data_IF_614133936320
#
_entry.id   IF_614133936320
#
_cell.length_a   1.000
_cell.length_b   1.000
_cell.length_c   1.000
_cell.angle_alpha   90.00
_cell.angle_beta   90.00
_cell.angle_gamma   90.00
#
_symmetry.space_group_name_H-M   'P 1'
#
loop_
_entity.id
_entity.type
_entity.pdbx_description
1 polymer ?
#
# COMPACT_ATOMS: atom_id res chain seq x y z
N UNK A 1 -18.87 -13.34 0.81
CA UNK A 1 -19.24 -12.72 -0.22
C UNK A 1 -20.99 -12.40 -0.29
N UNK A 2 -21.85 -13.07 0.72
CA UNK A 2 -22.99 -12.97 0.85
C UNK A 2 -23.84 -11.64 1.22
N UNK A 3 -23.15 -10.38 1.25
CA UNK A 3 -23.71 -9.48 1.78
C UNK A 3 -23.33 -8.37 0.90
N UNK A 4 -23.27 -8.89 -0.46
CA UNK A 4 -22.81 -7.36 -1.05
C UNK A 4 -24.42 -7.01 -2.08
N UNK A 5 -24.94 -5.52 -1.88
CA UNK A 5 -25.88 -4.95 -2.36
C UNK A 5 -25.47 -4.33 -3.41
N UNK A 6 -25.93 -4.86 -5.00
CA UNK A 6 -25.70 -4.54 -5.93
C UNK A 6 -26.29 -3.20 -6.26
N UNK A 7 -27.09 -2.43 -5.70
CA UNK A 7 -27.57 -1.17 -6.10
C UNK A 7 -26.35 -0.14 -5.32
N UNK A 8 -25.88 -0.29 -3.83
CA UNK A 8 -25.62 0.23 -3.24
C UNK A 8 -23.53 -0.35 -3.80
N UNK A 9 -23.48 -0.97 -4.70
CA UNK A 9 -22.14 -1.06 -5.32
C UNK A 9 -21.60 0.01 -6.48
N UNK A 10 -22.81 0.21 -7.03
CA UNK A 10 -22.53 1.03 -8.26
C UNK A 10 -22.35 3.04 -7.46
N UNK A 11 -22.46 2.66 -6.20
CA UNK A 11 -21.98 4.14 -5.43
C UNK A 11 -20.18 4.11 -5.00
N UNK A 12 -19.75 2.79 -5.28
CA UNK A 12 -18.53 2.38 -4.90
C UNK A 12 -17.17 3.19 -5.30
N UNK A 13 -16.24 3.87 -4.35
CA UNK A 13 -15.45 5.02 -5.01
C UNK A 13 -14.19 4.25 -5.16
N UNK A 14 -13.40 4.72 -6.40
CA UNK A 14 -11.94 3.75 -6.74
C UNK A 14 -11.11 4.92 -7.22
N UNK A 15 -9.75 4.65 -6.94
CA UNK A 15 -8.77 5.42 -6.71
C UNK A 15 -7.64 5.01 -7.11
N UNK A 16 -6.70 5.30 -7.90
CA UNK A 16 -5.13 4.66 -7.98
C UNK A 16 -4.19 5.79 -8.33
N UNK A 17 -3.14 5.45 -7.88
CA UNK A 17 -1.74 6.18 -8.50
C UNK A 17 -1.59 6.84 -9.46
N UNK A 18 -2.36 5.96 -11.13
CA UNK A 18 -1.72 6.59 -12.12
C UNK A 18 -3.07 7.56 -12.55
N UNK A 19 -4.40 6.65 -12.31
CA UNK A 19 -5.49 7.33 -12.90
C UNK A 19 -6.49 8.44 -11.78
N UNK A 20 -5.91 8.36 -11.05
CA UNK A 20 -6.67 8.91 -9.48
C UNK A 20 -8.00 8.36 -9.48
N UNK A 21 -8.91 9.40 -9.21
CA UNK A 21 -10.41 8.55 -9.23
C UNK A 21 -11.03 8.16 -10.13
N UNK A 22 -11.55 7.12 -10.21
CA UNK A 22 -12.04 6.31 -11.40
C UNK A 22 -13.96 5.88 -10.64
N UNK A 23 -14.55 5.81 -11.19
CA UNK A 23 -16.26 5.09 -11.39
C UNK A 23 -15.94 3.60 -11.76
N UNK A 24 -16.52 3.17 -10.94
CA UNK A 24 -16.88 1.43 -10.77
C UNK A 24 -17.35 1.56 -12.31
N UNK A 25 -18.43 2.27 -12.65
CA UNK A 25 -18.96 2.41 -14.13
C UNK A 25 -18.33 2.97 -15.18
N UNK A 26 -17.13 3.07 -15.19
CA UNK A 26 -16.38 3.58 -15.89
C UNK A 26 -15.89 2.54 -17.25
N UNK A 27 -15.99 2.28 -18.46
CA UNK A 27 -16.02 0.57 -19.34
C UNK A 27 -14.04 1.63 -18.62
N UNK A 28 -13.29 0.57 -18.78
CA UNK A 28 -11.49 0.05 -19.32
C UNK A 28 -11.63 0.86 -20.47
N UNK A 29 -10.75 1.85 -20.37
CA UNK A 29 -9.86 1.94 -21.74
C UNK A 29 -9.17 1.36 -22.24
N UNK A 30 -9.10 0.75 -23.62
CA UNK A 30 -8.58 -0.61 -24.63
C UNK A 30 -7.12 -0.21 -24.32
N UNK A 31 -6.75 0.77 -24.15
CA UNK A 31 -5.11 1.10 -24.46
C UNK A 31 -4.81 1.46 -23.06
N UNK A 32 -5.75 1.19 -21.86
CA UNK A 32 -4.30 1.17 -20.57
C UNK A 32 -4.56 -0.03 -20.38
N UNK A 33 -2.88 -0.52 -19.76
CA UNK A 33 -2.64 -1.64 -18.95
C UNK A 33 -3.00 -1.48 -18.02
N UNK A 34 -3.32 -0.75 -16.53
CA UNK A 34 -3.63 -0.85 -15.65
C UNK A 34 -5.34 -1.08 -15.26
N UNK A 35 -5.57 -2.01 -15.68
CA UNK A 35 -6.99 -1.68 -15.54
C UNK A 35 -7.70 -1.94 -14.00
N UNK A 36 -7.29 -2.86 -13.02
CA UNK A 36 -7.63 -3.50 -12.18
C UNK A 36 -6.10 -3.28 -11.31
N UNK A 37 -6.61 -2.76 -9.91
CA UNK A 37 -5.61 -2.59 -9.03
C UNK A 37 -4.42 -3.80 -9.15
N UNK A 38 -4.62 -4.80 -9.51
CA UNK A 38 -3.48 -5.75 -9.75
C UNK A 38 -2.76 -5.53 -10.65
N UNK A 39 -3.37 -4.90 -11.50
CA UNK A 39 -2.17 -4.22 -13.04
C UNK A 39 -1.80 -3.07 -12.08
N UNK A 40 -2.27 -1.95 -11.91
CA UNK A 40 -1.67 -1.04 -10.99
C UNK A 40 -0.75 -1.00 -10.10
N UNK A 41 -0.80 -2.10 -9.21
CA UNK A 41 0.60 -2.88 -8.23
C UNK A 41 1.39 -3.42 -9.17
N UNK A 42 1.52 -4.02 -10.49
CA UNK A 42 1.85 -4.70 -10.97
C UNK A 42 2.93 -3.76 -11.87
N UNK A 43 2.13 -2.72 -12.46
CA UNK A 43 2.58 -1.89 -13.00
C UNK A 43 3.53 -0.76 -12.60
N UNK A 44 3.35 -0.47 -11.15
CA UNK A 44 4.25 0.71 -10.07
C UNK A 44 5.43 -0.12 -9.74
N UNK A 45 5.13 -1.66 -9.21
CA UNK A 45 6.72 -2.58 -9.20
C UNK A 45 7.60 -2.32 -10.11
N UNK A 46 7.14 -2.55 -11.71
CA UNK A 46 7.89 -3.15 -12.81
C UNK A 46 8.62 -1.59 -12.59
N UNK A 47 7.95 -0.20 -12.68
CA UNK A 47 8.40 0.76 -12.97
C UNK A 47 9.53 1.49 -11.64
N UNK A 48 9.31 0.77 -10.34
CA UNK A 48 10.11 1.29 -9.51
C UNK A 48 11.13 0.48 -9.18
N UNK A 49 10.98 -1.02 -9.10
CA UNK A 49 12.00 -1.86 -8.49
C UNK A 49 12.65 -3.02 -9.80
N UNK A 50 12.60 -2.88 -11.11
CA UNK A 50 12.73 -3.41 -12.13
C UNK A 50 14.45 -4.18 -12.12
N UNK A 51 15.00 -2.49 -11.53
CA UNK A 51 16.56 -1.85 -11.66
C UNK A 51 16.79 -3.03 -10.82
N UNK A 52 16.34 -2.82 -9.73
CA UNK A 52 16.82 -3.47 -8.02
C UNK A 52 16.78 -5.40 -7.99
N UNK A 53 15.88 -5.69 -9.26
CA UNK A 53 15.54 -7.07 -9.27
C UNK A 53 16.77 -7.76 -10.48
N UNK A 54 17.04 -6.96 -11.39
CA UNK A 54 17.55 -7.17 -12.34
C UNK A 54 19.45 -6.65 -11.94
N UNK A 55 19.73 -6.07 -11.13
CA UNK A 55 20.80 -5.60 -10.87
C UNK A 55 21.63 -7.06 -9.68
N UNK A 56 20.24 -7.61 -8.71
CA UNK A 56 20.42 -8.64 -7.74
C UNK A 56 20.46 -9.99 -8.08
N UNK A 57 19.70 -10.14 -9.62
CA UNK A 57 19.82 -11.01 -10.11
C UNK A 57 21.60 -11.28 -11.45
N UNK A 58 22.09 -10.63 -11.51
CA UNK A 58 23.08 -10.31 -11.91
C UNK A 58 24.54 -10.80 -10.64
N UNK A 59 23.92 -9.89 -9.77
CA UNK A 59 24.94 -10.16 -8.49
C UNK A 59 25.06 -12.24 -8.29
N UNK A 60 23.56 -12.05 -8.20
CA UNK A 60 23.83 -13.76 -7.55
C UNK A 60 23.90 -14.70 -8.65
N UNK A 61 24.01 -14.51 -10.38
CA UNK A 61 25.21 -15.16 -11.01
C UNK A 61 26.30 -15.11 -11.05
N UNK A 62 27.01 -13.67 -10.58
CA UNK A 62 28.42 -13.68 -10.45
C UNK A 62 28.97 -14.66 -9.71
N UNK A 63 27.74 -14.59 -8.19
CA UNK A 63 28.08 -15.78 -6.94
C UNK A 63 27.57 -16.81 -7.30
N UNK A 64 27.47 -16.96 -8.59
CA UNK A 64 26.64 -18.88 -8.80
C UNK A 64 25.65 -19.24 -7.95
N UNK A 65 24.54 -18.46 -7.60
CA UNK A 65 23.29 -18.38 -7.15
C UNK A 65 21.91 -17.65 -7.35
N UNK A 66 22.04 -18.25 -8.67
CA UNK A 66 20.69 -18.23 -9.23
C UNK A 66 19.46 -18.33 -9.03
N UNK A 67 19.67 -19.67 -7.96
CA UNK A 67 18.48 -20.12 -7.35
C UNK A 67 17.95 -19.44 -6.68
N UNK A 68 18.34 -17.76 -6.01
CA UNK A 68 18.04 -16.56 -5.17
C UNK A 68 17.50 -15.46 -6.32
N UNK A 69 17.80 -16.18 -7.73
CA UNK A 69 16.78 -14.84 -8.49
C UNK A 69 15.38 -14.59 -8.45
N UNK A 70 15.09 -13.32 -8.63
CA UNK A 70 13.57 -12.92 -8.30
C UNK A 70 12.91 -12.10 -9.43
N UNK A 71 11.64 -12.41 -9.20
CA UNK A 71 10.79 -11.37 -10.12
C UNK A 71 10.04 -10.67 -10.02
N UNK A 72 9.49 -9.36 -10.63
CA UNK A 72 8.44 -8.39 -10.08
C UNK A 72 7.25 -9.43 -9.05
N UNK A 73 7.07 -10.67 -10.48
CA UNK A 73 5.64 -11.13 -9.16
C UNK A 73 6.14 -12.21 -7.87
N UNK A 74 7.34 -11.90 -7.72
CA UNK A 74 7.96 -12.80 -6.34
C UNK A 74 7.93 -11.61 -5.42
N UNK A 75 7.93 -10.40 -5.46
CA UNK A 75 7.77 -9.17 -5.30
C UNK A 75 6.36 -9.19 -5.00
N UNK A 76 5.44 -8.71 -5.32
CA UNK A 76 4.23 -8.70 -5.15
C UNK A 76 3.55 -9.90 -4.42
N UNK A 77 3.89 -11.00 -4.23
CA UNK A 77 3.32 -11.98 -3.84
C UNK A 77 4.08 -12.68 -2.08
N UNK A 78 5.50 -12.19 -2.05
CA UNK A 78 6.21 -11.86 -0.72
C UNK A 78 5.59 -10.75 0.21
N UNK A 79 5.40 -11.99 1.70
CA UNK A 79 4.68 -11.30 2.43
C UNK A 79 6.03 -10.08 3.45
N UNK A 80 6.86 -10.18 3.00
CA UNK A 80 8.24 -8.97 3.05
C UNK A 80 8.12 -7.51 2.00
N UNK A 81 7.44 -7.78 1.60
CA UNK A 81 7.72 -6.89 0.16
C UNK A 81 6.55 -6.71 -0.91
N UNK A 82 5.31 -7.48 -0.58
CA UNK A 82 3.78 -6.59 -0.70
C UNK A 82 3.71 -6.02 -0.40
N UNK A 83 2.32 -5.06 -1.48
CA UNK A 83 1.65 -3.93 -0.75
C UNK A 83 1.07 -4.75 0.18
N UNK A 84 0.57 -3.63 1.53
CA UNK A 84 0.00 -3.92 2.92
C UNK A 84 -1.05 -3.04 2.63
N UNK A 85 -1.58 -3.27 3.03
CA UNK A 85 -3.63 -2.78 3.27
C UNK A 85 -3.62 -2.19 4.66
N UNK A 86 -4.51 -1.20 4.34
CA UNK A 86 -5.03 -0.36 5.28
C UNK A 86 -6.49 -0.35 5.62
N UNK A 87 -7.43 -0.93 6.20
CA UNK A 87 -8.77 -0.81 6.46
C UNK A 87 -9.47 0.30 7.25
N UNK A 88 -9.89 1.39 6.85
CA UNK A 88 -10.83 2.60 7.53
C UNK A 88 -12.14 2.38 7.56
N UNK A 89 -12.66 2.73 9.07
CA UNK A 89 -13.59 2.62 9.17
C UNK A 89 -13.80 3.33 10.57
N UNK A 90 -14.74 4.48 10.28
CA UNK A 90 -15.16 5.02 11.50
C UNK A 90 -16.64 4.54 12.37
N UNK A 91 -16.42 3.69 13.51
CA UNK A 91 -17.75 3.59 14.23
C UNK A 91 -17.71 1.97 14.20
N UNK A 92 -18.99 2.07 14.43
CA UNK A 92 -19.22 0.56 14.69
C UNK A 92 -20.25 0.25 13.63
N UNK A 93 -20.85 -1.07 13.79
CA UNK A 93 -21.87 -1.53 12.84
C UNK A 93 -23.17 -0.84 12.98
N UNK A 94 -23.58 -0.32 14.15
CA UNK A 94 -24.91 -0.07 14.67
C UNK A 94 -24.88 1.67 14.67
N UNK A 95 -23.47 2.05 14.84
CA UNK A 95 -23.24 3.36 15.06
C UNK A 95 -21.65 3.82 13.79
N UNK A 96 -21.73 4.48 12.74
CA UNK A 96 -20.49 4.74 12.37
C UNK A 96 -20.78 6.04 11.48
N UNK A 97 -20.09 6.54 11.06
CA UNK A 97 -20.16 7.62 10.24
C UNK A 97 -20.59 7.69 8.65
N UNK A 98 -21.02 8.80 8.35
CA UNK A 98 -21.62 8.12 6.64
C UNK A 98 -20.38 8.22 5.65
N UNK A 99 -21.07 7.86 4.69
CA UNK A 99 -19.70 7.62 3.62
C UNK A 99 -19.58 8.98 3.20
N UNK A 100 -19.99 10.01 3.43
CA UNK A 100 -19.48 11.31 2.83
C UNK A 100 -18.46 11.91 3.93
N UNK A 101 -18.99 11.06 5.20
CA UNK A 101 -17.91 11.48 5.88
C UNK A 101 -16.84 11.04 6.17
N UNK A 102 -16.75 9.82 5.96
CA UNK A 102 -15.44 8.38 5.63
C UNK A 102 -14.52 8.99 4.64
N UNK A 103 -15.49 9.61 3.73
CA UNK A 103 -14.54 10.04 2.37
C UNK A 103 -13.70 11.07 2.56
N UNK A 104 -14.27 12.32 2.76
CA UNK A 104 -13.52 13.38 3.48
C UNK A 104 -12.75 13.37 4.36
N UNK A 105 -12.90 12.19 5.38
CA UNK A 105 -11.56 12.31 6.49
C UNK A 105 -10.46 11.09 6.35
N UNK A 106 -10.86 10.26 5.59
CA UNK A 106 -9.77 9.37 5.04
C UNK A 106 -8.94 10.07 3.64
N UNK A 107 -9.37 10.75 2.77
CA UNK A 107 -9.11 11.61 1.80
C UNK A 107 -8.17 12.45 2.42
N UNK A 108 -8.45 13.70 3.40
CA UNK A 108 -7.84 14.59 3.81
C UNK A 108 -6.60 13.71 4.87
N UNK A 109 -6.35 12.64 5.63
CA UNK A 109 -5.70 11.77 6.21
C UNK A 109 -4.41 11.25 5.24
N UNK A 110 -5.16 10.75 4.06
CA UNK A 110 -4.28 10.47 2.85
C UNK A 110 -3.46 11.25 2.23
N UNK A 111 -4.06 12.37 1.83
CA UNK A 111 -3.19 13.78 1.44
C UNK A 111 -1.98 14.31 2.89
N UNK A 112 -2.15 14.50 3.97
CA UNK A 112 -1.44 14.55 4.92
C UNK A 112 -0.36 13.66 4.93
N UNK A 113 -0.84 12.34 4.55
CA UNK A 113 0.41 11.18 4.56
C UNK A 113 1.20 11.46 3.57
N UNK A 114 0.81 11.49 2.18
CA UNK A 114 1.42 11.32 1.20
C UNK A 114 2.57 12.87 0.97
N UNK A 115 2.27 13.61 1.96
CA UNK A 115 2.61 15.01 1.81
C UNK A 115 4.40 14.50 2.91
N UNK A 116 3.72 14.00 4.08
CA UNK A 116 4.40 13.26 5.29
C UNK A 116 5.48 12.60 4.93
N UNK A 117 4.99 11.19 4.20
CA UNK A 117 5.40 9.91 4.53
C UNK A 117 6.27 9.57 2.95
N UNK A 118 5.45 10.33 1.75
CA UNK A 118 5.02 10.20 0.22
C UNK A 118 6.92 9.54 0.11
N UNK A 119 8.18 10.04 0.39
CA UNK A 119 9.34 9.85 0.12
C UNK A 119 9.97 8.37 0.12
N UNK A 120 9.00 7.62 1.29
CA UNK A 120 9.35 5.96 1.30
C UNK A 120 7.83 5.41 1.64
N UNK A 121 6.98 5.74 1.83
CA UNK A 121 5.37 5.15 1.21
C UNK A 121 4.76 5.54 0.01
N UNK A 122 4.43 4.84 -0.39
CA UNK A 122 3.50 4.89 -1.81
C UNK A 122 2.28 4.86 -2.01
N UNK A 123 1.39 5.31 -1.55
CA UNK A 123 -0.25 5.05 -1.89
C UNK A 123 -0.17 4.47 -3.49
N UNK A 124 -1.22 3.14 -3.24
CA UNK A 124 -1.15 2.66 -4.88
C UNK A 124 -2.07 2.33 -5.18
N UNK A 125 -3.48 2.17 -4.02
CA UNK A 125 -5.08 2.54 -4.71
C UNK A 125 -5.83 2.39 -3.77
N UNK A 126 -6.55 2.65 -3.45
CA UNK A 126 -7.87 2.42 -2.57
C UNK A 126 -9.02 2.38 -3.13
N UNK A 127 -10.23 1.96 -2.83
CA UNK A 127 -11.79 2.02 -2.56
C UNK A 127 -12.34 2.01 -1.73
N UNK A 128 -13.72 2.91 -1.93
CA UNK A 128 -14.69 2.95 -0.67
C UNK A 128 -15.90 2.31 -1.33
N UNK A 129 -16.19 1.50 -0.12
CA UNK A 129 -16.86 0.31 -0.33
C UNK A 129 -18.34 0.11 0.26
N UNK A 130 -19.91 0.57 -0.69
CA UNK A 130 -21.17 0.94 0.46
C UNK A 130 -21.71 -0.42 0.06
N UNK A 131 -21.76 -1.45 -0.87
CA UNK A 131 -22.04 -2.29 -0.50
C UNK A 131 -22.23 -3.24 0.42
N UNK A 132 -21.35 -3.56 1.21
CA UNK A 132 -21.54 -3.77 2.57
C UNK A 132 -21.94 -3.01 3.49
N UNK A 133 -22.60 -3.70 5.45
CA UNK A 133 -23.31 -3.26 6.07
C UNK A 133 -22.73 -2.12 6.56
N UNK A 134 -21.53 -1.87 6.77
CA UNK A 134 -20.66 -0.63 7.21
C UNK A 134 -20.12 -0.03 6.33
N UNK A 135 -19.91 1.50 5.73
CA UNK A 135 -18.77 2.40 4.66
C UNK A 135 -17.48 1.57 5.08
N UNK A 136 -16.68 1.33 4.82
CA UNK A 136 -15.16 1.20 5.16
C UNK A 136 -14.27 1.33 3.64
N UNK A 137 -13.00 1.45 3.98
CA UNK A 137 -11.96 2.36 2.68
C UNK A 137 -11.03 1.25 3.28
N UNK A 138 -10.82 0.22 1.84
CA UNK A 138 -9.36 -0.58 1.87
C UNK A 138 -8.58 0.32 1.21
N UNK A 139 -7.36 0.80 1.85
CA UNK A 139 -6.06 1.32 1.35
C UNK A 139 -4.99 0.42 0.77
N UNK A 140 -4.38 0.45 0.10
CA UNK A 140 -2.90 -0.21 -0.10
C UNK A 140 -1.66 0.76 -0.55
N UNK A 141 -0.85 0.28 0.12
CA UNK A 141 0.83 1.13 0.07
C UNK A 141 1.96 -0.19 -0.01
N UNK A 142 3.31 0.82 -0.02
CA UNK A 142 4.21 0.36 -0.77
C UNK A 142 5.32 0.56 0.10
N UNK A 143 6.04 0.26 1.14
CA UNK A 143 7.47 0.88 1.68
C UNK A 143 8.58 0.76 0.59
N UNK A 144 9.06 1.41 0.67
CA UNK A 144 10.29 1.42 0.19
C UNK A 144 11.76 2.15 0.19
N UNK A 145 12.54 2.21 0.58
CA UNK A 145 14.12 2.32 0.63
C UNK A 145 15.25 2.10 -0.06
N UNK A 146 16.47 2.98 -0.04
CA UNK A 146 17.44 2.59 -1.13
C UNK A 146 18.23 1.51 0.01
N UNK A 147 18.72 0.46 -1.14
CA UNK A 147 19.36 -0.74 -0.24
C UNK A 147 21.02 0.18 -0.49
N UNK A 148 21.91 -0.92 -0.04
CA UNK A 148 23.47 -0.52 0.03
C UNK A 148 24.26 -0.16 -1.25
N UNK A 149 23.81 -0.46 -2.02
CA UNK A 149 23.64 -0.63 -3.27
C UNK A 149 23.17 0.82 -4.33
N UNK A 150 22.23 2.03 -3.46
CA UNK A 150 21.46 2.63 -4.09
C UNK A 150 20.32 2.71 -4.95
N UNK A 151 20.19 1.43 -4.87
CA UNK A 151 18.78 0.77 -5.47
C UNK A 151 17.36 0.69 -4.57
N UNK A 152 17.07 1.51 -5.44
CA UNK A 152 15.48 1.69 -4.45
C UNK A 152 14.61 -0.29 -4.51
N UNK A 153 14.31 -0.66 -3.32
CA UNK A 153 13.41 -1.73 -3.05
C UNK A 153 12.74 -1.29 -1.44
N UNK A 154 11.51 -2.69 -2.72
CA UNK A 154 10.38 -2.78 -0.91
C UNK A 154 11.02 -3.14 0.28
N UNK A 155 11.28 -2.24 1.17
CA UNK A 155 11.36 -2.47 2.81
C UNK A 155 10.62 -1.73 4.05
N UNK A 156 10.18 -2.50 4.62
CA UNK A 156 9.34 -1.82 5.31
C UNK A 156 10.19 -0.97 6.98
N UNK A 157 11.24 -2.31 7.23
CA UNK A 157 11.94 -1.48 8.51
C UNK A 157 12.90 -0.35 8.19
N UNK A 158 13.44 -0.33 6.96
CA UNK A 158 14.27 0.68 6.21
C UNK A 158 13.98 1.96 6.29
N UNK A 159 12.65 2.06 5.71
CA UNK A 159 11.69 2.70 5.48
C UNK A 159 11.45 3.75 6.41
N UNK A 160 10.51 3.38 7.13
CA UNK A 160 10.41 3.82 8.58
C UNK A 160 11.33 4.22 9.58
N UNK A 161 12.78 3.62 9.56
CA UNK A 161 13.57 4.19 10.32
C UNK A 161 14.30 5.57 9.43
N UNK A 162 14.28 5.51 7.86
CA UNK A 162 14.55 6.70 7.43
C UNK A 162 13.41 8.04 7.81
N UNK A 163 12.48 7.29 7.59
CA UNK A 163 11.12 8.61 8.34
C UNK A 163 11.44 9.17 9.70
N UNK A 164 12.53 8.30 10.61
CA UNK A 164 12.83 8.55 11.87
C UNK A 164 11.38 8.00 12.65
N UNK A 165 11.22 7.28 12.59
CA UNK A 165 10.57 6.18 13.44
C UNK A 165 11.33 5.45 13.66
N UNK A 166 11.76 5.04 15.70
CA UNK A 166 12.15 4.28 16.44
C UNK A 166 11.26 2.76 16.81
N UNK A 167 11.99 2.01 17.27
CA UNK A 167 11.60 0.87 17.95
C UNK A 167 10.54 1.61 19.37
N UNK A 168 9.82 0.39 19.69
CA UNK A 168 8.95 0.78 21.20
C UNK A 168 10.01 1.17 22.12
N UNK A 169 10.69 -0.01 22.21
CA UNK A 169 11.80 0.17 23.08
C UNK A 169 13.57 -0.03 22.27
N UNK A 170 13.82 0.89 22.20
CA UNK A 170 15.15 1.24 21.55
C UNK A 170 16.28 -0.01 22.17
N UNK A 171 16.28 -0.19 23.42
CA UNK A 171 17.36 -1.33 24.15
C UNK A 171 17.18 -2.63 23.72
N UNK A 172 15.86 -2.67 23.14
CA UNK A 172 15.70 -4.53 22.87
C UNK A 172 15.60 -4.56 21.31
N UNK A 173 16.28 -5.64 20.94
CA UNK A 173 16.59 -6.39 19.45
C UNK A 173 15.03 -6.06 18.47
N UNK A 174 15.33 -5.48 17.53
CA UNK A 174 13.87 -6.24 16.34
C UNK A 174 13.51 -7.52 16.42
N UNK A 175 12.05 -7.12 16.66
CA UNK A 175 11.29 -8.43 16.71
C UNK A 175 10.07 -8.26 16.45
N UNK A 176 9.20 -9.37 16.19
CA UNK A 176 7.66 -9.03 15.99
C UNK A 176 7.18 -8.61 17.01
N UNK A 177 7.41 -8.68 18.08
CA UNK A 177 6.86 -7.29 19.13
C UNK A 177 7.55 -5.88 19.63
N UNK A 178 8.50 -5.75 18.96
CA UNK A 178 9.79 -4.33 18.88
C UNK A 178 9.86 -4.51 17.93
N UNK A 179 8.98 -3.27 17.01
CA UNK A 179 9.16 -3.00 15.43
C UNK A 179 8.54 -1.45 14.79
N UNK A 180 9.45 -1.05 13.90
CA UNK A 180 8.98 0.54 13.36
C UNK A 180 7.56 0.44 13.43
N UNK A 181 6.62 -0.73 12.82
CA UNK A 181 5.64 -0.40 12.14
C UNK A 181 4.83 -0.56 13.43
N UNK A 182 4.43 -0.66 14.53
CA UNK A 182 4.18 -0.38 16.10
C UNK A 182 4.14 1.07 16.06
N UNK A 183 4.93 1.65 16.00
CA UNK A 183 5.15 3.43 16.41
C UNK A 183 4.48 4.07 15.21
N UNK A 184 5.05 3.50 13.93
CA UNK A 184 4.44 4.12 13.15
C UNK A 184 2.70 3.89 13.08
N UNK A 185 2.47 2.71 13.14
CA UNK A 185 0.54 2.95 13.31
C UNK A 185 0.36 3.36 14.27
N UNK A 186 0.60 3.34 15.27
CA UNK A 186 0.74 4.48 16.61
C UNK A 186 0.04 6.06 16.21
N UNK A 187 1.29 6.47 15.50
CA UNK A 187 1.51 7.75 14.42
C UNK A 187 -0.09 8.50 13.91
N UNK A 188 -0.02 7.27 13.40
CA UNK A 188 -0.78 7.62 11.92
C UNK A 188 -2.47 7.63 12.40
N UNK A 189 -2.91 6.62 13.44
CA UNK A 189 -3.96 6.83 14.56
C UNK A 189 -3.90 8.27 15.21
N UNK A 190 -3.29 8.98 15.20
CA UNK A 190 -3.21 10.33 16.06
C UNK A 190 -3.53 11.59 14.92
N UNK A 191 -3.05 11.06 13.80
CA UNK A 191 -3.52 12.28 12.17
C UNK A 191 -4.96 11.79 11.94
N UNK A 192 -4.97 10.64 12.15
CA UNK A 192 -7.25 10.19 11.42
C UNK A 192 -7.61 11.15 12.36
#
# INVERSE_FOLDING_TARGET
>A
SEHIDPERAKGNIYWDCFHGFRSALAPPDPDDLATTFSDVERQFYETHYTAFIENQNERNAKIRHTERNRSIPDLLSSRKTCPEETIYQLGTLDEHASAEDLLSVVTEFIEKFKAKYGEHIHVLDWALHLDESTPHIHERHVFDCENKYGEVAPQQEKALEALGFDLPDPDKPLSRRNNRKITFDAACRKML
#
